data_IF_179033328687
#
_entry.id   IF_179033328687
#
_cell.length_a   1.000
_cell.length_b   1.000
_cell.length_c   1.000
_cell.angle_alpha   90.00
_cell.angle_beta   90.00
_cell.angle_gamma   90.00
#
_symmetry.space_group_name_H-M   'P 1'
#
loop_
_entity.id
_entity.type
_entity.pdbx_description
1 polymer ?
#
# COMPACT_ATOMS: atom_id res chain seq x y z
N UNK A 1 4.19 -2.88 21.55
CA UNK A 1 4.75 -3.56 20.45
C UNK A 1 6.37 -2.47 19.82
N UNK A 2 7.03 -3.06 19.87
CA UNK A 2 8.76 -2.03 19.78
C UNK A 2 8.63 -2.27 17.78
N UNK A 3 7.90 -1.02 17.57
CA UNK A 3 8.42 -0.88 16.30
C UNK A 3 9.64 0.35 15.39
N UNK A 4 10.82 -0.28 16.08
CA UNK A 4 11.85 0.54 15.66
C UNK A 4 12.98 0.31 14.40
N UNK A 5 12.27 0.23 13.01
CA UNK A 5 12.67 0.39 12.02
C UNK A 5 13.91 0.93 11.84
N UNK A 6 14.89 0.20 11.95
CA UNK A 6 16.21 1.04 12.32
C UNK A 6 16.08 1.04 10.14
N UNK A 7 16.92 2.65 9.87
CA UNK A 7 16.51 2.55 8.84
C UNK A 7 17.55 2.00 7.25
N UNK A 8 18.51 1.05 8.28
CA UNK A 8 19.36 0.07 6.96
C UNK A 8 18.58 -1.02 7.08
N UNK A 9 17.34 -1.44 7.99
CA UNK A 9 17.01 -2.85 8.11
C UNK A 9 15.73 -2.99 7.36
N UNK A 10 15.37 -4.50 7.34
CA UNK A 10 13.95 -4.90 6.38
C UNK A 10 12.91 -4.29 7.13
N UNK A 11 12.07 -3.70 6.28
CA UNK A 11 10.46 -3.02 6.84
C UNK A 11 9.63 -3.57 5.74
N UNK A 12 8.05 -3.81 6.79
CA UNK A 12 7.20 -4.40 5.86
C UNK A 12 6.46 -3.15 5.48
N UNK A 13 5.98 -3.48 4.22
CA UNK A 13 5.22 -2.21 3.38
C UNK A 13 3.70 -3.49 3.01
N UNK A 14 2.52 -2.53 2.86
CA UNK A 14 0.74 -3.09 3.47
C UNK A 14 0.86 -2.58 2.28
N UNK A 15 0.56 -3.41 1.05
CA UNK A 15 -0.28 -3.05 -0.15
C UNK A 15 -2.08 -3.46 -0.10
N UNK A 16 -2.84 -2.71 -0.24
CA UNK A 16 -4.24 -2.68 0.01
C UNK A 16 -5.01 -2.38 -1.58
N UNK A 17 -4.63 -2.01 -2.64
CA UNK A 17 -4.77 -1.95 -3.99
C UNK A 17 -3.92 -3.05 -5.18
N UNK A 18 -3.73 -2.20 -6.18
CA UNK A 18 -3.11 -3.14 -7.15
C UNK A 18 -1.92 -3.86 -6.95
N UNK A 19 -0.91 -3.27 -6.11
CA UNK A 19 0.33 -3.45 -5.11
C UNK A 19 -0.06 -5.28 -4.27
N UNK A 20 -1.27 -5.67 -4.41
CA UNK A 20 -2.01 -7.10 -3.54
C UNK A 20 -1.23 -8.21 -4.74
N UNK A 21 -1.75 -7.66 -6.02
CA UNK A 21 -0.84 -8.74 -6.95
C UNK A 21 0.35 -9.10 -7.63
N UNK A 22 0.53 -10.26 -7.49
CA UNK A 22 1.87 -10.76 -7.35
C UNK A 22 2.48 -10.57 -9.30
N UNK A 23 1.92 -10.09 -9.69
CA UNK A 23 2.25 -9.93 -11.30
C UNK A 23 2.26 -8.16 -11.41
N UNK A 24 1.93 -7.46 -10.49
CA UNK A 24 2.29 -6.13 -10.64
C UNK A 24 3.53 -5.96 -9.65
N UNK A 25 3.56 -6.43 -8.09
CA UNK A 25 4.31 -6.23 -7.28
C UNK A 25 5.43 -7.13 -7.90
N UNK A 26 5.55 -8.38 -7.63
CA UNK A 26 6.82 -9.16 -8.34
C UNK A 26 7.72 -9.07 -9.66
N UNK A 27 6.00 -9.84 -10.47
CA UNK A 27 7.21 -9.68 -11.78
C UNK A 27 7.06 -7.75 -12.43
N UNK A 28 6.05 -7.37 -12.32
CA UNK A 28 6.50 -5.92 -13.09
C UNK A 28 7.06 -5.41 -12.54
N UNK A 29 7.33 -4.57 -10.86
CA UNK A 29 8.05 -3.90 -10.32
C UNK A 29 9.21 -4.65 -9.61
N UNK A 30 9.43 -6.13 -9.60
CA UNK A 30 10.77 -6.68 -9.48
C UNK A 30 11.38 -6.87 -8.09
N UNK A 31 10.03 -6.26 -7.23
CA UNK A 31 10.50 -6.45 -5.95
C UNK A 31 10.77 -7.98 -5.52
N UNK A 32 11.35 -8.06 -4.47
CA UNK A 32 11.45 -9.35 -3.68
C UNK A 32 11.61 -9.79 -2.68
N UNK A 33 10.10 -9.69 -1.95
CA UNK A 33 9.89 -9.92 -0.71
C UNK A 33 10.56 -11.02 -0.14
N UNK A 34 10.97 -10.59 1.23
CA UNK A 34 11.88 -11.40 1.97
C UNK A 34 10.71 -12.38 2.93
N UNK A 35 9.30 -11.77 3.11
CA UNK A 35 8.26 -12.38 3.46
C UNK A 35 6.93 -12.02 3.11
N UNK A 36 5.93 -12.63 2.85
CA UNK A 36 4.65 -12.32 2.31
C UNK A 36 3.53 -13.01 3.39
N UNK A 37 2.41 -12.19 3.59
CA UNK A 37 1.58 -12.51 4.51
C UNK A 37 -0.06 -12.05 4.27
N UNK A 38 -0.68 -12.45 4.68
CA UNK A 38 -2.05 -11.55 4.49
C UNK A 38 -2.00 -10.94 5.71
N UNK A 39 -2.65 -9.73 5.90
CA UNK A 39 -2.75 -8.81 6.90
C UNK A 39 -4.12 -7.81 6.61
N UNK A 40 -4.88 -7.54 7.54
CA UNK A 40 -5.19 -6.60 7.77
C UNK A 40 -5.10 -5.22 8.47
N UNK A 41 -5.63 -3.81 8.10
CA UNK A 41 -5.54 -2.72 9.35
C UNK A 41 -7.27 -2.45 9.48
N UNK A 42 -7.15 -2.65 10.72
CA UNK A 42 -9.06 -2.63 11.81
C UNK A 42 -9.26 -0.65 11.86
N UNK A 43 -8.19 -0.62 12.07
CA UNK A 43 -8.96 1.29 12.15
C UNK A 43 -8.62 2.18 10.92
N UNK A 44 -8.63 1.72 9.76
CA UNK A 44 -9.16 2.35 8.14
C UNK A 44 -10.01 1.51 7.53
N UNK A 45 -10.59 2.40 6.85
CA UNK A 45 -11.31 1.48 5.49
C UNK A 45 -11.09 1.98 3.85
N UNK A 46 -10.90 1.10 2.78
CA UNK A 46 -10.57 1.42 1.81
C UNK A 46 -11.00 2.24 1.41
N UNK A 47 -11.27 3.52 0.56
CA UNK A 47 -11.46 4.61 -0.37
C UNK A 47 -11.00 4.77 -2.03
N UNK A 48 -12.08 5.11 -2.47
CA UNK A 48 -11.46 4.78 -4.23
C UNK A 48 -11.67 7.16 -3.80
N UNK A 49 -10.79 7.72 -3.25
CA UNK A 49 -10.59 9.10 -3.08
C UNK A 49 -9.68 10.06 -4.03
N UNK A 50 -8.84 9.33 -4.40
CA UNK A 50 -8.02 9.68 -5.53
C UNK A 50 -8.63 9.46 -6.89
N UNK A 51 -9.19 10.99 -7.88
CA UNK A 51 -9.67 10.98 -8.45
C UNK A 51 -8.65 10.64 -9.58
N UNK A 52 -8.53 9.70 -10.69
CA UNK A 52 -7.69 9.80 -11.81
C UNK A 52 -8.16 10.01 -12.69
N UNK A 53 -7.51 10.77 -13.81
CA UNK A 53 -7.51 11.51 -14.87
C UNK A 53 -9.45 10.44 -15.49
N UNK A 54 -10.42 11.57 -15.64
CA UNK A 54 -11.25 10.99 -16.38
C UNK A 54 -10.81 10.28 -17.80
N UNK A 55 -12.00 8.43 -18.12
CA UNK A 55 -11.16 8.04 -19.09
C UNK A 55 -10.00 7.20 -19.46
N UNK A 56 -9.21 7.81 -18.60
CA UNK A 56 -7.39 7.47 -18.50
C UNK A 56 -7.36 6.09 -17.27
N UNK A 57 -7.45 6.98 -15.78
CA UNK A 57 -7.22 5.84 -14.92
C UNK A 57 -8.43 6.26 -14.07
N UNK A 58 -9.28 5.30 -13.31
CA UNK A 58 -10.92 5.02 -12.90
C UNK A 58 -10.23 5.39 -11.52
N UNK A 59 -9.50 6.01 -11.00
CA UNK A 59 -8.78 6.76 -9.62
C UNK A 59 -7.99 5.20 -8.84
N UNK A 60 -7.40 5.84 -7.94
CA UNK A 60 -6.19 5.49 -6.96
C UNK A 60 -7.07 5.26 -5.60
N UNK A 61 -7.06 3.72 -5.26
CA UNK A 61 -7.31 3.47 -3.18
C UNK A 61 -6.37 4.04 -2.50
N UNK A 62 -6.80 4.52 -2.01
CA UNK A 62 -6.63 5.32 -0.61
C UNK A 62 -6.76 5.00 0.60
N UNK A 63 -6.99 5.11 2.17
CA UNK A 63 -7.74 4.36 2.96
C UNK A 63 -7.57 5.83 4.04
N UNK A 64 -8.76 5.24 4.87
CA UNK A 64 -9.05 6.42 5.50
C UNK A 64 -9.24 5.97 7.01
N UNK A 65 -9.30 6.76 7.90
CA UNK A 65 -9.69 6.35 9.41
C UNK A 65 -10.81 6.05 9.43
N UNK A 66 -11.48 5.36 10.11
CA UNK A 66 -12.63 4.43 10.53
C UNK A 66 -13.31 5.79 11.35
N UNK A 67 -14.40 5.94 11.49
CA UNK A 67 -14.90 7.29 12.51
C UNK A 67 -16.01 5.97 12.95
N UNK A 68 -15.57 5.68 14.54
CA UNK A 68 -16.13 4.58 15.35
C UNK A 68 -17.29 4.70 15.22
N UNK A 69 -18.12 5.57 15.69
CA UNK A 69 -19.42 6.02 15.49
C UNK A 69 -20.06 6.02 14.48
N UNK A 70 -19.78 5.74 13.29
CA UNK A 70 -20.67 5.88 11.84
C UNK A 70 -20.23 5.14 10.82
N UNK A 71 -18.52 3.88 11.42
CA UNK A 71 -18.50 3.31 10.37
C UNK A 71 -18.43 1.69 10.98
N UNK A 72 -19.45 1.10 9.83
CA UNK A 72 -18.50 -0.51 10.18
C UNK A 72 -17.73 -1.04 10.84
N UNK A 73 -17.88 -1.35 12.03
CA UNK A 73 -16.74 -2.02 12.62
C UNK A 73 -15.80 -3.27 11.64
N UNK A 74 -16.58 -3.46 10.39
CA UNK A 74 -16.16 -4.93 9.41
C UNK A 74 -15.26 -4.25 8.59
N UNK A 75 -15.51 -2.57 8.52
CA UNK A 75 -14.93 -2.27 7.15
C UNK A 75 -13.37 -1.40 7.40
N UNK A 76 -12.91 -3.07 7.92
CA UNK A 76 -10.96 -3.01 8.06
C UNK A 76 -10.48 -3.25 6.27
N UNK A 77 -9.07 -2.77 6.13
CA UNK A 77 -8.48 -2.81 5.20
C UNK A 77 -7.57 -3.66 5.06
N UNK A 78 -8.47 -4.79 4.09
CA UNK A 78 -7.51 -6.42 4.02
C UNK A 78 -6.40 -5.97 2.94
N UNK A 79 -5.05 -6.42 3.22
CA UNK A 79 -3.94 -6.21 2.20
C UNK A 79 -2.85 -7.40 2.45
N UNK A 80 -1.80 -7.23 1.64
CA UNK A 80 -1.08 -8.09 1.72
C UNK A 80 0.81 -7.87 2.11
N UNK A 81 1.14 -8.29 3.61
CA UNK A 81 2.01 -7.40 3.64
C UNK A 81 3.72 -7.78 3.36
N UNK A 82 4.58 -7.10 2.90
CA UNK A 82 5.49 -8.04 2.74
C UNK A 82 6.79 -7.50 3.07
N UNK A 83 7.50 -7.87 3.47
CA UNK A 83 8.72 -7.67 4.28
C UNK A 83 10.06 -7.08 3.36
N UNK A 84 10.35 -6.63 3.46
CA UNK A 84 11.24 -5.48 2.25
C UNK A 84 12.62 -5.29 2.64
N UNK A 85 13.84 -5.91 2.16
CA UNK A 85 14.97 -5.03 2.00
C UNK A 85 14.94 -3.79 2.28
N UNK A 86 15.83 -2.44 2.34
CA UNK A 86 15.71 -1.59 2.35
C UNK A 86 15.81 -0.79 0.94
N UNK A 87 16.67 -1.51 0.06
CA UNK A 87 16.72 -1.58 -2.03
C UNK A 87 15.07 -1.61 -2.29
N UNK A 88 14.50 -2.43 -1.95
CA UNK A 88 13.43 -2.68 -2.52
C UNK A 88 11.99 -1.76 -1.88
N UNK A 89 12.57 -1.53 -0.82
CA UNK A 89 11.32 -0.40 -0.47
C UNK A 89 11.58 0.97 -0.90
N UNK A 90 12.98 1.22 -1.21
CA UNK A 90 13.09 2.59 -1.93
C UNK A 90 12.40 2.21 -3.47
N UNK A 91 12.42 1.06 -4.03
CA UNK A 91 11.91 1.17 -5.62
C UNK A 91 10.88 1.53 -5.22
N UNK A 92 9.49 0.52 -4.12
CA UNK A 92 8.29 0.92 -4.01
C UNK A 92 8.10 2.00 -4.00
N UNK A 93 8.74 3.58 -2.86
CA UNK A 93 8.23 4.57 -2.53
C UNK A 93 8.68 5.47 -3.80
N UNK A 94 9.48 5.03 -4.80
CA UNK A 94 10.07 5.93 -6.18
C UNK A 94 8.99 5.75 -7.12
N UNK A 95 8.13 4.56 -7.21
CA UNK A 95 7.07 4.08 -8.24
C UNK A 95 6.15 4.49 -7.79
N UNK A 96 5.68 5.16 -6.21
CA UNK A 96 4.86 5.45 -5.83
C UNK A 96 4.68 7.37 -5.83
N UNK A 97 5.40 7.53 -5.58
CA UNK A 97 5.44 9.39 -5.44
C UNK A 97 6.08 9.58 -7.04
N UNK A 98 6.35 9.02 -7.92
CA UNK A 98 6.38 9.48 -9.44
C UNK A 98 4.91 9.58 -9.65
N UNK A 99 4.05 8.35 -9.43
CA UNK A 99 2.44 8.74 -10.02
C UNK A 99 1.48 9.85 -9.20
N UNK A 100 2.35 10.89 -8.05
CA UNK A 100 1.88 11.83 -7.60
C UNK A 100 1.88 13.08 -8.34
N UNK A 101 3.41 12.91 -8.81
CA UNK A 101 3.93 14.12 -9.61
C UNK A 101 3.57 14.62 -11.02
N UNK A 102 2.96 13.35 -11.35
CA UNK A 102 2.27 13.87 -12.80
C UNK A 102 1.40 14.86 -12.91
N UNK A 103 1.10 15.37 -11.85
CA UNK A 103 -0.11 16.47 -11.97
C UNK A 103 0.86 17.91 -12.19
N UNK A 104 1.41 18.53 -13.11
CA UNK A 104 1.98 19.92 -12.87
C UNK A 104 1.91 20.27 -14.42
#
# INVERSE_FOLDING_TARGET
MDTTTSPDGPAWYFGYGANMAASVFIERRKIRPLRTEVAYIPSHALCFNVLGIPYVDPGNGGIRPLCPETTDPTACVHGVAYLLTPEDLKKVVLSEGMKQHQLG
#
